data_IF_593515502515
#
_entry.id   IF_593515502515
#
_cell.length_a   1.000
_cell.length_b   1.000
_cell.length_c   1.000
_cell.angle_alpha   90.00
_cell.angle_beta   90.00
_cell.angle_gamma   90.00
#
_symmetry.space_group_name_H-M   'P 1'
#
loop_
_entity.id
_entity.type
_entity.pdbx_description
1 polymer ?
#
# COMPACT_ATOMS: atom_id res chain seq x y z
N UNK A 1 3.93 -7.63 11.09
CA UNK A 1 3.34 -6.20 10.97
C UNK A 1 1.77 -6.05 11.06
N UNK A 2 1.34 -5.63 11.27
CA UNK A 2 0.07 -5.44 11.43
C UNK A 2 -0.54 -3.97 10.87
N UNK A 3 -1.24 -4.19 9.63
CA UNK A 3 -1.55 -2.43 9.09
C UNK A 3 -3.50 -2.71 9.12
N UNK A 4 -3.61 -1.80 9.64
CA UNK A 4 -5.04 -1.35 9.87
C UNK A 4 -5.28 -0.42 8.92
N UNK A 5 -6.41 -0.87 7.49
CA UNK A 5 -7.26 0.28 6.58
C UNK A 5 -8.49 0.79 7.21
N UNK A 6 -8.39 2.26 7.49
CA UNK A 6 -9.91 2.29 8.52
C UNK A 6 -10.13 3.30 7.59
N UNK A 7 -11.57 2.90 7.42
CA UNK A 7 -13.02 3.97 6.87
C UNK A 7 -13.22 4.75 7.70
N UNK A 8 -12.26 5.97 7.65
CA UNK A 8 -12.03 6.92 8.36
C UNK A 8 -13.32 8.29 8.53
N UNK A 9 -14.10 8.25 6.93
CA UNK A 9 -14.81 9.12 6.68
C UNK A 9 -15.96 8.53 5.32
N UNK A 10 -16.67 8.69 4.85
CA UNK A 10 -17.80 8.41 3.66
C UNK A 10 -16.86 8.59 2.28
N UNK A 11 -15.59 9.16 2.29
CA UNK A 11 -15.02 9.34 0.95
C UNK A 11 -13.03 9.23 1.63
N UNK A 12 -12.73 8.51 2.77
CA UNK A 12 -11.71 8.83 3.39
C UNK A 12 -11.60 7.50 3.88
N UNK A 13 -10.60 7.33 3.85
CA UNK A 13 -9.43 6.67 4.87
C UNK A 13 -8.72 6.31 5.51
N UNK A 14 -8.02 6.00 7.09
CA UNK A 14 -6.87 6.41 7.24
C UNK A 14 -5.85 4.85 7.67
N UNK A 15 -4.66 5.25 7.89
CA UNK A 15 -3.84 3.42 8.33
C UNK A 15 -3.60 4.28 9.48
N UNK A 16 -3.08 2.77 10.37
CA UNK A 16 -2.56 2.41 11.46
C UNK A 16 -1.79 1.21 11.48
N UNK A 17 -0.65 1.59 11.65
CA UNK A 17 0.66 0.30 11.49
C UNK A 17 0.96 -0.02 12.85
N UNK A 18 1.28 -1.54 13.21
CA UNK A 18 1.74 -1.59 14.28
C UNK A 18 3.18 -2.63 14.15
N UNK A 19 4.40 -2.49 14.58
CA UNK A 19 5.24 -3.23 14.50
C UNK A 19 5.52 -3.21 16.32
N UNK A 20 5.93 -4.87 16.29
CA UNK A 20 6.83 -5.13 17.45
C UNK A 20 7.88 -4.50 17.66
N UNK A 21 8.33 -3.94 19.01
CA UNK A 21 9.13 -3.49 19.66
C UNK A 21 9.29 -1.44 19.40
N UNK A 22 7.89 -1.14 18.31
CA UNK A 22 8.33 -0.05 18.00
C UNK A 22 7.30 0.99 17.50
N UNK A 23 7.37 2.54 17.94
CA UNK A 23 6.43 2.91 17.74
C UNK A 23 4.71 2.92 16.50
N UNK A 24 3.55 3.21 16.89
CA UNK A 24 2.06 3.12 15.95
C UNK A 24 2.97 4.46 14.81
N UNK A 25 2.38 3.98 13.77
CA UNK A 25 2.62 5.06 12.64
C UNK A 25 1.28 4.83 12.28
N UNK A 26 0.76 6.09 12.12
CA UNK A 26 -0.51 6.72 11.30
C UNK A 26 -0.60 7.18 9.94
N UNK A 27 -1.02 7.10 9.10
CA UNK A 27 -1.43 8.35 8.43
C UNK A 27 -3.11 8.59 8.01
N UNK A 28 -3.35 9.54 8.31
CA UNK A 28 -5.27 9.80 8.34
C UNK A 28 -5.02 11.53 8.18
N UNK A 29 -5.89 12.08 7.03
CA UNK A 29 -6.57 10.88 5.68
C UNK A 29 -5.46 10.50 5.10
N UNK A 30 -5.35 9.34 4.32
CA UNK A 30 -4.61 8.92 3.60
C UNK A 30 -5.15 9.08 1.66
N UNK A 31 -4.19 9.37 0.98
CA UNK A 31 -4.27 9.66 -0.06
C UNK A 31 -4.69 8.87 -0.94
N UNK A 32 -5.24 8.82 -2.39
CA UNK A 32 -5.98 8.09 -3.59
C UNK A 32 -7.52 6.85 -2.46
N UNK A 33 -8.07 7.81 -2.13
CA UNK A 33 -9.27 6.86 -1.46
C UNK A 33 -10.31 6.63 -3.04
N UNK A 34 -10.61 5.15 -2.83
CA UNK A 34 -11.74 4.31 -3.94
C UNK A 34 -12.63 3.59 -3.19
N UNK A 35 -13.63 3.63 -3.78
CA UNK A 35 -14.77 3.13 -2.95
C UNK A 35 -15.21 1.40 -3.01
N UNK A 36 -14.05 0.91 -3.93
CA UNK A 36 -13.59 -0.54 -4.02
C UNK A 36 -12.43 -1.08 -3.20
N UNK A 37 -11.61 -0.28 -3.90
CA UNK A 37 -10.24 -0.68 -2.81
C UNK A 37 -9.29 0.32 -2.50
N UNK A 38 -8.70 0.90 -1.71
CA UNK A 38 -8.10 1.73 -1.54
C UNK A 38 -6.68 1.54 -1.86
N UNK A 39 -5.80 3.06 -2.35
CA UNK A 39 -4.61 3.00 -3.19
C UNK A 39 -3.56 2.34 -2.15
N UNK A 40 -3.16 2.79 -0.91
CA UNK A 40 -2.28 2.06 -0.01
C UNK A 40 -3.18 0.54 -0.18
N UNK A 41 -3.89 -0.06 0.06
CA UNK A 41 -4.17 -1.61 -0.03
C UNK A 41 -3.89 -2.12 -1.49
N UNK A 42 -3.49 -1.42 -2.38
CA UNK A 42 -3.08 -1.95 -4.01
C UNK A 42 -1.56 -2.31 -3.38
N UNK A 43 -0.72 -1.31 -2.91
CA UNK A 43 0.59 -1.54 -2.55
C UNK A 43 0.53 -2.42 -1.65
N UNK A 44 -0.06 -2.56 -0.52
CA UNK A 44 0.20 -3.81 -0.11
C UNK A 44 -0.02 -5.18 -0.74
N UNK A 45 -0.87 -5.14 -1.34
CA UNK A 45 -1.14 -6.75 -1.69
C UNK A 45 0.14 -6.93 -2.71
N UNK A 46 0.40 -6.16 -3.89
CA UNK A 46 1.23 -6.22 -4.48
C UNK A 46 2.97 -5.99 -4.37
N UNK A 47 3.01 -5.43 -3.44
CA UNK A 47 4.32 -6.15 -2.85
C UNK A 47 4.46 -7.04 -1.99
N UNK A 48 3.32 -7.90 -1.16
CA UNK A 48 3.39 -8.63 -0.29
C UNK A 48 3.84 -9.62 -1.46
N UNK A 49 2.87 -9.67 -2.59
CA UNK A 49 2.51 -10.88 -3.56
C UNK A 49 4.20 -11.08 -4.29
N UNK A 50 4.19 -10.08 -4.85
CA UNK A 50 5.76 -9.62 -5.74
C UNK A 50 6.94 -10.26 -4.51
N UNK A 51 6.61 -9.65 -3.26
CA UNK A 51 7.76 -10.16 -2.12
C UNK A 51 8.77 -9.13 -2.53
N UNK A 52 8.43 -7.72 -2.52
CA UNK A 52 9.11 -6.50 -3.07
C UNK A 52 9.12 -5.71 -1.82
N UNK A 53 10.34 -5.23 -1.18
CA UNK A 53 10.79 -4.57 0.04
C UNK A 53 11.15 -3.00 0.15
N UNK A 54 11.70 -3.07 -1.05
CA UNK A 54 11.92 -1.27 -1.23
C UNK A 54 10.56 -0.59 -1.16
N UNK A 55 9.45 -0.94 -1.25
CA UNK A 55 7.95 -0.55 -1.65
C UNK A 55 7.68 0.33 -0.19
N UNK A 56 6.61 1.04 -0.32
CA UNK A 56 5.67 1.60 1.01
C UNK A 56 5.85 0.70 2.27
N UNK A 57 5.43 -0.32 2.07
CA UNK A 57 5.16 -1.57 3.34
C UNK A 57 6.19 -2.12 3.81
N UNK A 58 7.26 -2.91 2.55
CA UNK A 58 8.19 -2.77 2.88
C UNK A 58 9.23 -2.37 3.58
N UNK A 59 9.39 -1.00 3.43
CA UNK A 59 10.02 0.75 4.17
C UNK A 59 9.63 0.43 5.45
N UNK A 60 8.40 0.31 5.57
CA UNK A 60 7.81 0.26 7.00
C UNK A 60 7.99 -0.93 7.63
N UNK A 61 7.99 -1.40 7.51
CA UNK A 61 8.73 -3.18 7.87
C UNK A 61 9.96 -2.70 8.57
N UNK A 62 10.57 -2.07 7.21
CA UNK A 62 11.99 -1.67 7.50
C UNK A 62 12.44 -0.78 8.54
N UNK A 63 11.90 -0.15 9.21
CA UNK A 63 11.67 1.11 10.37
C UNK A 63 12.17 2.90 9.93
N UNK A 64 11.40 2.11 8.14
CA UNK A 64 11.13 3.70 7.82
C UNK A 64 9.58 4.48 8.36
N UNK A 65 9.21 5.18 6.97
CA UNK A 65 8.12 6.39 7.35
C UNK A 65 7.52 6.09 6.27
N UNK A 66 7.95 5.39 5.15
CA UNK A 66 7.63 5.96 3.54
C UNK A 66 7.31 7.05 3.15
N UNK A 67 7.79 8.29 3.88
CA UNK A 67 7.81 9.78 3.33
C UNK A 67 6.57 10.43 3.99
N UNK A 68 5.35 9.52 4.91
CA UNK A 68 4.02 10.22 4.56
C UNK A 68 3.43 9.71 5.96
N UNK A 69 3.57 8.68 6.96
CA UNK A 69 3.61 8.34 8.03
C UNK A 69 3.91 8.80 9.14
N UNK A 70 3.18 9.18 10.03
CA UNK A 70 3.98 9.34 11.21
C UNK A 70 3.89 8.71 12.82
N UNK A 71 4.45 9.13 13.89
CA UNK A 71 4.03 8.63 14.88
C UNK A 71 2.92 9.08 15.48
N UNK A 72 1.97 8.08 15.96
CA UNK A 72 0.73 8.47 16.40
C UNK A 72 1.10 9.26 18.02
N UNK A 73 0.20 10.25 17.87
CA UNK A 73 -0.06 11.17 19.14
C UNK A 73 -0.94 10.52 20.11
N UNK A 74 -0.32 10.59 21.64
CA UNK A 74 -1.12 10.06 22.51
C UNK A 74 -0.27 8.48 22.42
N UNK A 75 -0.55 7.87 24.37
CA UNK A 75 0.10 6.34 24.11
C UNK A 75 1.29 6.44 25.25
N UNK A 76 1.70 5.71 25.76
CA UNK A 76 2.59 5.43 26.59
C UNK A 76 4.29 6.07 26.81
N UNK A 77 4.70 6.60 25.44
CA UNK A 77 5.51 7.40 25.36
C UNK A 77 5.40 9.46 25.94
N UNK A 78 6.38 9.68 26.60
CA UNK A 78 6.73 11.29 26.90
C UNK A 78 6.98 11.69 25.35
N UNK A 79 6.33 13.36 25.92
CA UNK A 79 6.56 13.68 24.54
C UNK A 79 7.73 13.84 23.84
N UNK A 80 8.99 14.02 24.58
CA UNK A 80 10.91 13.88 24.41
C UNK A 80 10.48 12.59 23.34
N UNK A 81 10.59 11.25 23.92
CA UNK A 81 10.78 10.23 23.44
C UNK A 81 9.81 10.07 22.33
N UNK A 82 8.46 10.41 22.14
CA UNK A 82 7.98 10.57 20.64
C UNK A 82 8.71 11.03 19.86
N UNK A 83 9.15 12.51 19.91
CA UNK A 83 9.59 13.56 19.62
C UNK A 83 11.10 13.09 18.51
N UNK A 84 11.90 12.03 19.56
CA UNK A 84 13.42 11.10 19.43
C UNK A 84 12.41 10.11 18.53
N UNK A 85 11.77 9.42 18.55
CA UNK A 85 11.04 8.04 17.66
C UNK A 85 10.84 8.90 16.67
N UNK A 86 9.71 9.57 16.07
CA UNK A 86 9.60 10.02 14.94
C UNK A 86 10.60 11.02 14.15
N UNK A 87 11.46 11.89 15.04
CA UNK A 87 13.25 11.89 13.71
C UNK A 87 13.62 10.99 13.42
N UNK A 88 13.80 9.55 14.27
CA UNK A 88 14.35 8.63 13.97
C UNK A 88 13.62 7.57 12.70
N UNK A 89 12.38 7.73 12.99
CA UNK A 89 11.62 7.15 11.73
C UNK A 89 11.64 7.98 10.17
N UNK A 90 11.98 9.08 10.53
CA UNK A 90 12.25 10.20 9.73
C UNK A 90 13.23 10.20 8.43
N UNK A 91 14.62 9.98 9.79
CA UNK A 91 15.90 9.44 9.05
C UNK A 91 15.91 8.81 8.48
N UNK A 92 15.49 7.22 8.96
CA UNK A 92 15.26 6.04 8.19
C UNK A 92 15.00 5.68 6.55
N UNK A 93 13.36 6.42 7.08
CA UNK A 93 12.35 6.56 5.63
C UNK A 93 13.51 7.19 4.81
N UNK A 94 13.86 8.52 4.91
CA UNK A 94 14.90 9.50 3.87
C UNK A 94 16.35 8.36 3.65
N UNK A 95 16.96 7.70 3.95
CA UNK A 95 18.10 6.59 4.13
C UNK A 95 16.92 5.61 2.53
N UNK A 96 16.21 4.60 3.26
CA UNK A 96 14.92 3.99 2.60
C UNK A 96 14.93 4.07 1.21
N UNK A 97 14.24 5.62 0.58
CA UNK A 97 13.60 6.10 -0.29
C UNK A 97 15.03 6.49 -0.90
N UNK A 98 16.28 6.69 -0.70
CA UNK A 98 17.11 6.92 -1.45
C UNK A 98 17.96 5.75 -1.74
N UNK A 99 17.69 4.41 -1.40
CA UNK A 99 18.25 3.58 -1.49
C UNK A 99 17.38 2.25 -2.49
N UNK A 100 15.98 2.95 -2.40
CA UNK A 100 15.01 1.97 -2.75
C UNK A 100 15.73 1.50 -4.44
N UNK A 101 16.23 2.16 -5.29
CA UNK A 101 16.58 1.46 -6.57
C UNK A 101 15.49 1.17 -7.98
N UNK A 102 15.77 0.33 -8.11
CA UNK A 102 14.92 -0.26 -9.02
C UNK A 102 13.67 -1.05 -8.72
N UNK A 103 13.93 -2.02 -7.86
CA UNK A 103 13.04 -2.58 -6.90
C UNK A 103 11.97 -1.38 -6.16
N UNK A 104 11.93 -0.03 -5.81
CA UNK A 104 10.95 0.83 -5.03
C UNK A 104 10.15 1.30 -6.48
N UNK A 105 11.14 1.98 -7.62
CA UNK A 105 10.23 1.70 -8.72
C UNK A 105 8.90 0.87 -9.67
N UNK A 106 9.62 -0.38 -9.07
CA UNK A 106 8.68 -1.85 -9.56
C UNK A 106 7.73 -1.50 -8.77
N UNK A 107 7.36 -1.10 -7.57
CA UNK A 107 6.86 -1.39 -6.62
C UNK A 107 5.48 -0.31 -7.15
N UNK A 108 6.10 0.92 -7.86
CA UNK A 108 5.20 2.03 -8.02
C UNK A 108 4.19 1.34 -9.34
N UNK A 109 5.27 0.65 -10.14
CA UNK A 109 4.75 0.51 -11.64
C UNK A 109 3.63 -0.99 -12.01
N UNK A 110 4.20 -1.81 -10.80
CA UNK A 110 3.35 -2.91 -10.52
C UNK A 110 2.20 -3.00 -9.88
N UNK A 111 2.33 -1.55 -8.75
CA UNK A 111 0.48 -1.37 -8.46
C UNK A 111 -0.18 -0.74 -9.04
N UNK A 112 0.26 0.30 -10.44
CA UNK A 112 -0.31 0.78 -11.10
C UNK A 112 -0.94 -0.02 -12.44
N UNK A 113 0.23 -1.57 -12.74
CA UNK A 113 -0.31 -2.16 -13.53
C UNK A 113 -1.94 -3.19 -12.91
N UNK A 114 -1.42 -3.23 -11.87
CA UNK A 114 -2.07 -4.24 -11.41
C UNK A 114 -4.16 -3.93 -11.22
N UNK A 115 -3.62 -2.31 -10.42
CA UNK A 115 -5.03 -1.29 -10.43
C UNK A 115 -5.89 -1.45 -11.65
N UNK A 116 -4.91 -0.78 -12.49
CA UNK A 116 -5.73 -0.90 -14.17
C UNK A 116 -6.20 -2.29 -14.67
N UNK A 117 -5.31 -2.80 -14.59
CA UNK A 117 -5.44 -4.47 -15.40
C UNK A 117 -7.11 -4.50 -14.72
N UNK A 118 -6.97 -4.58 -13.18
CA UNK A 118 -8.28 -5.70 -12.16
C UNK A 118 -9.53 -4.45 -12.46
N UNK A 119 -9.42 -3.13 -12.60
CA UNK A 119 -10.29 -1.85 -12.73
C UNK A 119 -11.02 -2.02 -13.96
N UNK A 120 -10.47 -2.41 -15.07
CA UNK A 120 -10.83 -2.55 -16.10
C UNK A 120 -11.64 -3.74 -16.24
N UNK A 121 -11.37 -4.99 -15.26
CA UNK A 121 -12.09 -5.89 -15.88
C UNK A 121 -13.26 -5.73 -14.66
N UNK A 122 -14.05 -4.87 -13.75
CA UNK A 122 -14.46 -5.36 -12.95
C UNK A 122 -15.82 -3.80 -13.08
N UNK A 123 -14.93 -2.63 -13.94
CA UNK A 123 -15.97 -1.46 -14.01
C UNK A 123 -16.68 -1.45 -15.79
N UNK A 124 -17.38 -0.86 -15.55
CA UNK A 124 -18.08 -0.13 -17.22
C UNK A 124 -16.92 0.72 -17.71
N UNK A 125 -16.85 0.25 -19.45
CA UNK A 125 -15.79 0.86 -20.22
C UNK A 125 -16.38 2.67 -19.96
N UNK A 126 -15.14 3.34 -20.01
CA UNK A 126 -15.16 4.67 -19.81
C UNK A 126 -13.90 5.06 -20.48
N UNK A 127 -13.55 6.57 -20.96
CA UNK A 127 -12.99 7.12 -21.50
C UNK A 127 -11.78 7.34 -20.73
N UNK A 128 -11.94 7.24 -19.75
CA UNK A 128 -10.47 7.50 -18.58
C UNK A 128 -9.89 6.36 -18.29
N UNK A 129 -11.14 5.31 -18.30
CA UNK A 129 -9.97 3.68 -18.55
C UNK A 129 -9.25 3.12 -19.70
N UNK A 130 -9.97 3.78 -20.65
CA UNK A 130 -9.27 3.47 -22.17
C UNK A 130 -7.64 4.48 -21.74
N UNK A 131 -7.70 5.24 -21.53
CA UNK A 131 -6.48 6.00 -21.48
C UNK A 131 -5.63 5.51 -20.52
N UNK A 132 -6.34 5.00 -19.36
CA UNK A 132 -5.57 4.56 -18.17
C UNK A 132 -5.07 3.03 -19.22
N UNK A 133 -5.52 2.41 -19.21
CA UNK A 133 -5.13 1.18 -20.58
C UNK A 133 -3.95 1.36 -20.94
N UNK A 134 -4.31 2.55 -22.31
CA UNK A 134 -2.95 2.69 -22.92
C UNK A 134 -1.71 3.08 -22.60
N UNK A 135 -1.59 3.45 -21.40
CA UNK A 135 -0.92 4.18 -20.41
C UNK A 135 -0.40 2.74 -19.53
N UNK A 136 -1.03 2.08 -19.09
CA UNK A 136 -0.68 0.42 -18.74
C UNK A 136 -0.07 -0.42 -20.11
N UNK A 137 -0.35 -0.04 -21.04
CA UNK A 137 0.61 -0.69 -21.80
C UNK A 137 1.47 -0.22 -22.21
N UNK A 138 2.00 1.25 -22.66
CA UNK A 138 2.74 1.78 -22.54
C UNK A 138 4.10 1.18 -21.31
N UNK A 139 3.73 1.66 -19.86
CA UNK A 139 4.32 1.27 -18.74
C UNK A 139 5.17 -0.22 -19.35
N UNK A 140 3.79 -1.19 -19.19
CA UNK A 140 4.18 -2.67 -19.59
C UNK A 140 5.42 -2.81 -20.36
N UNK A 141 5.28 -2.03 -21.81
CA UNK A 141 6.53 -2.32 -22.40
C UNK A 141 7.95 -2.03 -21.98
N UNK A 142 8.00 -1.06 -21.00
CA UNK A 142 9.29 -0.62 -20.80
C UNK A 142 9.97 -1.47 -19.85
N UNK A 143 8.93 -2.32 -19.21
CA UNK A 143 9.70 -3.19 -17.79
C UNK A 143 10.82 -4.06 -18.86
N UNK A 144 11.57 -4.62 -18.21
CA UNK A 144 12.72 -5.58 -18.48
C UNK A 144 11.56 -7.21 -19.05
N UNK A 145 11.77 -7.85 -19.58
CA UNK A 145 11.18 -9.37 -19.69
C UNK A 145 11.47 -10.17 -18.33
N UNK A 146 11.98 -10.31 -17.82
CA UNK A 146 11.97 -10.47 -16.08
C UNK A 146 10.62 -10.21 -14.94
N UNK A 147 10.79 -8.57 -15.50
CA UNK A 147 9.89 -7.59 -14.48
C UNK A 147 8.77 -8.13 -15.01
N UNK A 148 8.39 -8.44 -16.31
CA UNK A 148 7.25 -9.01 -16.97
C UNK A 148 6.42 -9.46 -16.59
N UNK A 149 7.39 -10.79 -16.52
CA UNK A 149 7.33 -12.22 -16.25
C UNK A 149 7.09 -12.61 -15.00
N UNK A 150 7.58 -11.87 -13.98
CA UNK A 150 7.65 -11.57 -12.33
C UNK A 150 5.85 -11.02 -12.21
N UNK A 151 5.16 -10.10 -13.08
CA UNK A 151 4.12 -9.64 -12.86
C UNK A 151 2.66 -10.45 -13.22
N UNK A 152 2.95 -11.08 -14.40
CA UNK A 152 2.52 -12.14 -15.34
C UNK A 152 2.03 -13.37 -14.38
N UNK A 153 2.85 -13.96 -13.89
CA UNK A 153 3.03 -15.77 -12.72
C UNK A 153 2.71 -14.40 -11.72
N UNK A 154 2.16 -13.47 -11.24
CA UNK A 154 1.54 -13.06 -10.12
C UNK A 154 0.27 -12.43 -10.30
N UNK A 155 -0.41 -12.29 -11.56
CA UNK A 155 -1.80 -11.55 -11.92
C UNK A 155 -2.73 -12.23 -11.16
N UNK A 156 -2.94 -13.90 -11.49
CA UNK A 156 -4.29 -14.33 -10.60
C UNK A 156 -3.98 -14.67 -8.98
N UNK A 157 -3.09 -14.49 -8.68
CA UNK A 157 -3.34 -14.01 -7.10
C UNK A 157 -3.01 -12.83 -6.56
N UNK A 158 -3.22 -11.85 -7.45
CA UNK A 158 -3.15 -9.82 -7.01
C UNK A 158 -4.53 -10.06 -7.12
N UNK A 159 -5.03 -10.85 -8.30
CA UNK A 159 -6.88 -10.31 -8.37
C UNK A 159 -7.20 -10.92 -7.64
N UNK A 160 -7.37 -12.29 -7.47
CA UNK A 160 -7.78 -12.72 -6.24
C UNK A 160 -7.84 -12.13 -4.98
N UNK A 161 -6.61 -11.36 -4.48
CA UNK A 161 -6.54 -10.85 -2.93
C UNK A 161 -7.41 -9.62 -3.36
N UNK A 162 -7.33 -8.89 -4.22
CA UNK A 162 -8.47 -7.34 -4.78
C UNK A 162 -9.65 -7.78 -4.41
N UNK A 163 -10.15 -9.16 -4.97
CA UNK A 163 -11.87 -9.61 -4.98
C UNK A 163 -11.73 -9.53 -3.32
N UNK A 164 -11.35 -10.16 -2.71
CA UNK A 164 -11.47 -10.68 -1.48
C UNK A 164 -11.67 -9.25 -0.78
N UNK A 165 -10.53 -8.82 -0.88
CA UNK A 165 -10.26 -7.27 0.34
C UNK A 165 -11.28 -6.00 -0.37
N UNK A 166 -11.57 -6.07 -1.56
CA UNK A 166 -12.46 -5.29 -2.04
C UNK A 166 -13.97 -5.39 -1.22
N UNK A 167 -14.57 -7.04 -1.46
CA UNK A 167 -15.41 -7.41 -0.85
C UNK A 167 -15.72 -7.01 0.59
N UNK A 168 -14.77 -7.23 1.37
CA UNK A 168 -14.46 -6.77 2.90
C UNK A 168 -14.48 -5.43 3.15
N UNK A 169 -13.77 -4.45 2.76
CA UNK A 169 -13.72 -3.08 2.58
C UNK A 169 -14.96 -2.23 2.45
N UNK A 170 -15.81 -3.18 1.49
CA UNK A 170 -17.28 -2.47 1.06
C UNK A 170 -18.12 -2.57 2.36
N UNK A 171 -18.18 -3.60 2.66
CA UNK A 171 -19.00 -4.23 3.94
C UNK A 171 -18.60 -3.20 5.38
N UNK A 172 -17.27 -2.66 5.44
CA UNK A 172 -16.99 -1.77 6.44
C UNK A 172 -17.94 -0.74 6.61
N UNK A 173 -18.49 -0.45 7.97
CA UNK A 173 -18.64 0.88 8.41
C UNK A 173 -17.74 2.21 8.63
N UNK A 174 -18.46 3.32 8.84
CA UNK A 174 -17.23 4.19 9.06
C UNK A 174 -16.88 4.26 10.66
N UNK A 175 -15.89 4.17 10.46
CA UNK A 175 -14.87 3.70 12.09
C UNK A 175 -14.49 2.68 11.81
N UNK A 176 -14.78 1.47 10.89
CA UNK A 176 -14.45 0.25 11.10
C UNK A 176 -12.84 0.11 10.42
N UNK A 177 -12.40 -0.90 10.95
CA UNK A 177 -11.03 -1.06 10.02
C UNK A 177 -11.06 -2.81 9.67
N UNK A 178 -10.52 -3.01 8.45
CA UNK A 178 -9.67 -3.95 8.21
C UNK A 178 -8.26 -4.51 8.36
N UNK A 179 -8.05 -5.41 8.64
CA UNK A 179 -6.72 -5.47 9.73
C UNK A 179 -5.97 -6.67 8.54
N UNK A 180 -4.94 -6.27 8.05
CA UNK A 180 -3.58 -7.31 7.24
C UNK A 180 -2.28 -7.75 8.03
N UNK A 181 -1.98 -8.94 7.75
CA UNK A 181 -0.97 -9.48 8.15
C UNK A 181 0.23 -9.10 6.67
N UNK A 182 1.11 -8.09 7.46
CA UNK A 182 2.10 -7.79 6.37
C UNK A 182 3.25 -9.27 6.77
N UNK A 183 3.84 -9.84 5.54
CA UNK A 183 3.52 -9.73 4.22
C UNK A 183 2.78 -10.68 3.86
N UNK A 184 1.49 -11.59 4.24
CA UNK A 184 1.19 -12.72 4.07
C UNK A 184 -0.26 -12.37 3.72
N UNK A 185 -1.13 -10.79 2.99
CA UNK A 185 -2.07 -10.15 2.62
C UNK A 185 -3.16 -11.12 4.02
N UNK A 186 -3.06 -11.87 4.87
CA UNK A 186 -3.92 -12.12 5.78
C UNK A 186 -4.65 -11.25 6.38
N UNK A 187 -6.21 -11.51 6.54
CA UNK A 187 -6.92 -10.79 7.50
C UNK A 187 -7.10 -11.24 8.85
N UNK A 188 -6.79 -10.63 9.48
CA UNK A 188 -6.20 -11.02 11.10
C UNK A 188 -7.62 -10.27 12.21
#
# INVERSE_FOLDING_TARGET
MKVHFIRSGERRYGMRIEREGAPVLVMDPAPGFDPDLPHDMVHFVVEAVLGLKAGVFGQIAAGGDAGSFHVEAGGALSAKERQRAARKQVAKGAKLIKSQGREGELSELAAFLFDVGWRSSTRPDSAAQRVALGEAERTRAALSPDERARIDSAQSRVFGDFERLSATWRALRVGEALVLEWPSTKVI
#
